data_IF_909169848391
#
_entry.id   IF_909169848391
#
_cell.length_a   1.000
_cell.length_b   1.000
_cell.length_c   1.000
_cell.angle_alpha   90.00
_cell.angle_beta   90.00
_cell.angle_gamma   90.00
#
_symmetry.space_group_name_H-M   'P 1'
#
loop_
_entity.id
_entity.type
_entity.pdbx_description
1 polymer ?
#
# COMPACT_ATOMS: atom_id res chain seq x y z
N UNK A 1 -24.25 51.35 -49.22
CA UNK A 1 -24.37 52.32 -48.51
C UNK A 1 -25.89 53.06 -48.64
N UNK A 2 -26.75 53.84 -47.98
CA UNK A 2 -26.43 53.27 -46.61
C UNK A 2 -27.97 52.41 -46.42
N UNK A 3 -27.95 51.65 -44.76
CA UNK A 3 -28.36 51.77 -43.58
C UNK A 3 -29.66 52.43 -43.08
N UNK A 4 -29.99 51.32 -42.11
CA UNK A 4 -30.91 51.93 -41.05
C UNK A 4 -31.86 50.65 -40.49
N UNK A 5 -31.70 50.62 -39.08
CA UNK A 5 -32.19 50.09 -38.13
C UNK A 5 -33.15 48.93 -37.79
N UNK A 6 -33.10 48.03 -37.28
CA UNK A 6 -33.77 47.07 -36.16
C UNK A 6 -35.03 46.27 -35.62
N UNK A 7 -35.17 45.01 -35.39
CA UNK A 7 -35.88 44.81 -34.51
C UNK A 7 -37.43 44.51 -35.20
N UNK A 8 -37.50 42.82 -34.38
CA UNK A 8 -38.44 42.06 -33.03
C UNK A 8 -38.90 40.96 -33.46
N UNK A 9 -39.38 40.09 -32.12
CA UNK A 9 -39.55 39.14 -31.34
C UNK A 9 -41.30 39.09 -32.06
N UNK A 10 -41.75 37.79 -32.06
CA UNK A 10 -42.22 36.55 -31.51
C UNK A 10 -43.13 35.45 -32.10
N UNK A 11 -43.21 34.47 -30.97
CA UNK A 11 -43.89 32.98 -31.29
C UNK A 11 -44.70 32.59 -31.96
N UNK A 12 -44.76 31.45 -32.71
CA UNK A 12 -46.33 31.19 -32.97
C UNK A 12 -46.19 29.46 -32.42
N UNK A 13 -46.66 28.99 -31.64
CA UNK A 13 -47.55 27.48 -31.24
C UNK A 13 -47.89 26.72 -32.23
N UNK A 14 -47.74 25.79 -32.72
CA UNK A 14 -48.69 24.58 -33.15
C UNK A 14 -48.49 23.21 -32.87
N UNK A 15 -49.90 23.17 -32.15
CA UNK A 15 -50.11 21.51 -31.99
C UNK A 15 -50.76 20.57 -33.14
N UNK A 16 -50.57 19.22 -33.08
CA UNK A 16 -51.18 18.54 -34.30
C UNK A 16 -50.76 17.38 -33.85
N UNK A 17 -52.33 16.79 -33.60
CA UNK A 17 -52.26 15.47 -33.20
C UNK A 17 -52.34 14.47 -34.36
N UNK A 18 -52.11 12.88 -33.85
CA UNK A 18 -52.40 11.42 -35.21
C UNK A 18 -52.26 10.33 -34.07
N UNK A 19 -53.53 9.99 -33.84
CA UNK A 19 -54.25 8.61 -34.09
C UNK A 19 -53.57 7.51 -33.65
N UNK A 20 -54.09 6.27 -32.13
CA UNK A 20 -53.74 5.82 -31.80
C UNK A 20 -54.10 4.30 -33.14
N UNK A 21 -53.28 3.09 -33.08
CA UNK A 21 -53.62 1.92 -33.65
C UNK A 21 -53.85 0.70 -32.66
N UNK A 22 -53.89 -0.40 -32.51
CA UNK A 22 -54.11 -1.42 -31.71
C UNK A 22 -53.18 -2.05 -32.03
N UNK A 23 -52.15 -2.97 -31.57
CA UNK A 23 -51.35 -3.94 -32.07
C UNK A 23 -51.40 -5.05 -30.77
N UNK A 24 -51.67 -6.17 -31.28
CA UNK A 24 -51.74 -7.98 -30.31
C UNK A 24 -51.24 -8.02 -29.24
N UNK A 25 -51.88 -8.15 -28.30
CA UNK A 25 -51.18 -9.00 -27.31
C UNK A 25 -49.99 -9.91 -27.51
N UNK A 26 -49.18 -9.99 -27.29
CA UNK A 26 -48.31 -10.88 -27.75
C UNK A 26 -47.81 -11.53 -25.81
N UNK A 27 -46.99 -12.98 -26.14
CA UNK A 27 -47.07 -13.27 -24.48
C UNK A 27 -45.73 -12.98 -23.72
N UNK A 28 -45.88 -12.35 -22.63
CA UNK A 28 -45.35 -11.31 -21.81
C UNK A 28 -45.05 -12.95 -21.16
N UNK A 29 -43.76 -13.21 -21.20
CA UNK A 29 -42.88 -14.19 -20.38
C UNK A 29 -42.11 -13.13 -18.95
N UNK A 30 -42.49 -13.41 -17.90
CA UNK A 30 -42.05 -12.04 -16.79
C UNK A 30 -40.58 -12.18 -16.77
N UNK A 31 -40.01 -10.96 -16.97
CA UNK A 31 -39.28 -10.60 -16.88
C UNK A 31 -38.21 -10.61 -15.11
N UNK A 32 -37.99 -11.40 -15.21
CA UNK A 32 -37.04 -11.08 -13.50
C UNK A 32 -36.39 -9.55 -13.41
N UNK A 33 -37.44 -8.99 -12.36
CA UNK A 33 -37.10 -7.76 -11.85
C UNK A 33 -36.00 -8.24 -10.85
N UNK A 34 -34.39 -8.13 -11.36
CA UNK A 34 -33.29 -8.22 -10.27
C UNK A 34 -33.16 -7.42 -9.34
N UNK A 35 -33.81 -7.46 -8.25
CA UNK A 35 -33.70 -7.02 -7.37
C UNK A 35 -32.82 -6.01 -7.28
N UNK A 36 -32.39 -4.60 -6.97
CA UNK A 36 -31.40 -4.43 -6.86
C UNK A 36 -31.23 -3.83 -5.35
N UNK A 37 -30.17 -4.41 -4.63
CA UNK A 37 -29.66 -4.65 -3.60
C UNK A 37 -30.23 -3.58 -2.59
N UNK A 38 -30.13 -3.06 -1.70
CA UNK A 38 -30.33 -1.99 -0.66
C UNK A 38 -29.45 -1.38 -0.83
N UNK A 39 -29.67 -0.21 -1.22
CA UNK A 39 -28.16 0.37 -0.80
C UNK A 39 -28.12 1.24 0.60
N UNK A 40 -26.55 1.01 0.46
CA UNK A 40 -25.93 1.34 2.03
C UNK A 40 -26.83 2.62 2.60
N UNK A 41 -27.77 2.29 3.85
CA UNK A 41 -27.89 3.61 4.89
C UNK A 41 -27.09 3.92 5.20
N UNK A 42 -25.67 4.02 5.61
CA UNK A 42 -24.67 4.69 6.33
C UNK A 42 -23.44 3.99 5.56
N UNK A 43 -22.41 4.67 5.80
CA UNK A 43 -20.96 4.24 5.47
C UNK A 43 -20.21 3.87 6.83
N UNK A 44 -20.98 4.10 8.11
CA UNK A 44 -20.39 3.38 9.46
C UNK A 44 -21.40 2.81 9.86
N UNK A 45 -20.71 1.59 10.18
CA UNK A 45 -21.01 0.37 10.99
C UNK A 45 -20.68 0.37 12.40
N UNK A 46 -21.47 0.77 13.59
CA UNK A 46 -20.73 0.24 14.74
C UNK A 46 -21.14 -0.96 15.58
N UNK A 47 -21.62 -1.83 14.66
CA UNK A 47 -22.09 -3.13 14.95
C UNK A 47 -22.88 -3.32 16.48
N UNK A 48 -23.84 -2.15 17.00
CA UNK A 48 -24.28 -1.93 17.59
C UNK A 48 -26.02 -2.47 17.72
N UNK A 49 -26.40 -2.52 16.80
CA UNK A 49 -27.79 -3.05 15.98
C UNK A 49 -28.09 -4.80 15.81
N UNK A 50 -29.28 -5.14 16.07
CA UNK A 50 -29.16 -6.70 15.34
C UNK A 50 -28.64 -7.63 16.50
N UNK A 51 -29.11 -8.74 16.37
CA UNK A 51 -28.57 -10.01 17.35
C UNK A 51 -27.78 -10.98 16.13
N UNK A 52 -27.09 -11.29 17.04
CA UNK A 52 -26.64 -13.18 16.42
C UNK A 52 -25.73 -13.60 17.70
N UNK A 53 -26.47 -14.59 18.61
CA UNK A 53 -25.72 -15.65 19.53
C UNK A 53 -24.95 -16.27 19.11
N UNK A 54 -25.22 -17.08 17.69
CA UNK A 54 -24.65 -17.86 17.41
C UNK A 54 -23.27 -18.29 16.55
N UNK A 55 -22.41 -18.47 16.39
CA UNK A 55 -21.15 -18.60 15.83
C UNK A 55 -21.37 -19.06 14.08
N UNK A 56 -22.31 -20.20 14.27
CA UNK A 56 -21.95 -21.00 12.40
C UNK A 56 -22.97 -19.48 11.88
N UNK A 57 -22.42 -20.04 10.23
CA UNK A 57 -22.77 -18.76 9.32
C UNK A 57 -24.69 -18.07 9.51
N UNK A 58 -24.49 -17.18 9.13
CA UNK A 58 -26.34 -16.71 9.37
C UNK A 58 -25.97 -14.68 8.66
N UNK A 59 -27.14 -14.48 8.43
CA UNK A 59 -27.10 -13.15 7.77
C UNK A 59 -27.41 -11.97 8.92
N UNK A 60 -27.22 -11.05 9.15
CA UNK A 60 -28.09 -9.95 10.23
C UNK A 60 -28.08 -8.54 9.35
N UNK A 61 -29.21 -8.58 9.61
CA UNK A 61 -29.67 -6.95 9.31
C UNK A 61 -29.16 -5.77 10.36
N UNK A 62 -28.37 -4.87 10.30
CA UNK A 62 -27.25 -3.50 11.42
C UNK A 62 -27.60 -2.55 10.50
N UNK A 63 -27.05 -1.41 11.53
CA UNK A 63 -26.91 -0.31 10.77
C UNK A 63 -26.89 0.43 9.08
N UNK A 64 -26.00 -0.24 8.96
CA UNK A 64 -25.44 0.21 7.22
C UNK A 64 -26.43 -0.90 6.53
N UNK A 65 -26.96 -2.13 6.98
CA UNK A 65 -27.62 -2.60 5.84
C UNK A 65 -26.89 -4.59 6.00
N UNK A 66 -27.71 -5.52 5.11
CA UNK A 66 -27.37 -6.96 5.69
C UNK A 66 -25.83 -7.12 5.47
N UNK A 67 -25.28 -8.10 6.93
CA UNK A 67 -24.04 -8.17 6.62
C UNK A 67 -24.40 -10.01 7.22
N UNK A 68 -23.54 -10.64 6.29
CA UNK A 68 -23.25 -12.07 6.84
C UNK A 68 -22.16 -12.36 7.56
N UNK A 69 -22.10 -12.99 8.85
CA UNK A 69 -21.35 -13.48 9.90
C UNK A 69 -21.05 -14.78 9.66
N UNK A 70 -19.45 -15.19 9.46
CA UNK A 70 -18.99 -16.89 9.94
C UNK A 70 -18.41 -16.66 10.74
N UNK A 71 -18.62 -18.18 11.41
CA UNK A 71 -17.75 -18.06 12.79
C UNK A 71 -17.40 -16.86 13.37
N UNK A 72 -18.54 -16.39 13.69
CA UNK A 72 -18.85 -14.81 14.24
C UNK A 72 -20.18 -14.83 14.91
N UNK A 73 -20.13 -14.12 15.83
CA UNK A 73 -21.40 -13.50 16.68
C UNK A 73 -21.25 -11.73 16.98
N UNK A 74 -22.30 -11.18 17.27
CA UNK A 74 -22.21 -10.23 18.02
C UNK A 74 -22.45 -10.42 19.82
N UNK A 75 -21.65 -9.82 20.39
CA UNK A 75 -20.98 -9.76 21.40
C UNK A 75 -20.95 -8.95 22.34
N UNK A 76 -21.75 -8.95 24.00
CA UNK A 76 -21.80 -7.92 24.44
C UNK A 76 -21.00 -8.02 25.72
N UNK A 77 -20.60 -9.13 25.96
CA UNK A 77 -19.84 -9.67 27.17
C UNK A 77 -19.00 -9.00 27.62
N UNK A 78 -18.95 -8.26 29.23
CA UNK A 78 -17.49 -7.73 29.90
C UNK A 78 -16.44 -7.62 29.01
N UNK A 79 -15.85 -9.56 28.55
CA UNK A 79 -15.03 -9.57 27.53
C UNK A 79 -14.90 -9.03 26.38
N UNK A 80 -15.84 -8.80 25.62
CA UNK A 80 -15.84 -8.24 24.42
C UNK A 80 -15.57 -7.02 24.38
N UNK A 81 -14.54 -6.52 23.83
CA UNK A 81 -13.91 -5.14 23.47
C UNK A 81 -14.87 -4.63 22.61
N UNK A 82 -15.71 -3.29 22.57
CA UNK A 82 -16.43 -2.96 22.16
C UNK A 82 -16.79 -1.01 22.46
N UNK A 83 -16.58 -0.30 21.51
CA UNK A 83 -17.44 0.86 21.77
C UNK A 83 -18.87 1.17 21.60
N UNK A 84 -20.22 1.05 22.54
CA UNK A 84 -21.10 0.66 22.49
C UNK A 84 -21.72 -0.34 23.21
N UNK A 85 -22.91 -0.96 22.44
CA UNK A 85 -23.68 -1.95 23.48
C UNK A 85 -23.12 -3.52 22.76
N UNK A 86 -22.29 -3.52 21.57
CA UNK A 86 -21.83 -4.95 21.31
C UNK A 86 -20.86 -4.74 20.53
N UNK A 87 -19.94 -5.57 20.13
CA UNK A 87 -18.95 -5.60 18.72
C UNK A 87 -19.11 -6.84 17.92
N UNK A 88 -18.76 -7.37 17.03
CA UNK A 88 -18.83 -8.45 16.23
C UNK A 88 -17.53 -9.10 16.89
N UNK A 89 -17.66 -10.53 17.29
CA UNK A 89 -16.68 -11.37 17.56
C UNK A 89 -15.99 -12.50 16.87
N UNK A 90 -15.56 -12.80 16.51
CA UNK A 90 -15.03 -13.52 15.22
C UNK A 90 -14.33 -15.20 15.88
N UNK A 91 -14.16 -15.99 15.50
CA UNK A 91 -13.02 -17.38 15.90
C UNK A 91 -13.04 -18.16 14.80
N UNK A 92 -12.01 -18.83 14.97
CA UNK A 92 -11.40 -19.65 13.59
C UNK A 92 -10.76 -19.17 12.48
N UNK A 93 -11.32 -19.34 11.50
CA UNK A 93 -11.47 -18.35 10.47
C UNK A 93 -12.65 -17.73 9.86
N UNK A 94 -13.19 -16.70 10.87
CA UNK A 94 -14.40 -16.10 10.67
C UNK A 94 -14.09 -15.14 9.85
N UNK A 95 -15.54 -14.81 9.09
CA UNK A 95 -15.86 -13.65 7.90
C UNK A 95 -16.81 -12.86 8.66
N UNK A 96 -16.81 -11.94 8.12
CA UNK A 96 -17.65 -11.14 8.08
C UNK A 96 -17.93 -10.09 6.70
N UNK A 97 -19.00 -10.57 5.92
CA UNK A 97 -19.08 -10.08 4.80
C UNK A 97 -20.88 -9.06 4.29
N UNK A 98 -19.92 -8.06 4.03
CA UNK A 98 -21.17 -6.88 3.44
C UNK A 98 -21.96 -7.86 2.15
N UNK A 99 -23.54 -7.63 2.16
CA UNK A 99 -24.46 -8.38 1.32
C UNK A 99 -24.91 -6.80 0.62
N UNK A 100 -24.09 -5.69 0.83
CA UNK A 100 -24.79 -4.55 0.00
C UNK A 100 -23.49 -3.44 -0.73
N UNK A 101 -23.71 -3.28 -1.60
CA UNK A 101 -22.53 -2.10 -2.82
C UNK A 101 -22.49 -0.48 -1.73
N UNK A 102 -21.85 -0.11 -1.17
CA UNK A 102 -21.42 1.33 -1.45
C UNK A 102 -21.34 2.12 -2.95
N UNK A 103 -22.20 2.98 -2.93
CA UNK A 103 -22.28 3.08 -4.35
C UNK A 103 -21.25 4.37 -5.01
N UNK A 104 -20.66 5.25 -4.05
CA UNK A 104 -19.26 5.84 -4.08
C UNK A 104 -17.41 5.57 -3.82
N UNK A 105 -17.80 4.29 -4.27
CA UNK A 105 -16.37 3.79 -3.77
C UNK A 105 -15.99 3.78 -2.40
N UNK A 106 -14.96 3.78 -2.50
CA UNK A 106 -14.01 3.89 -0.60
C UNK A 106 -12.22 4.20 -1.09
N UNK A 107 -12.50 5.47 -0.60
CA UNK A 107 -10.82 6.22 -0.41
C UNK A 107 -10.04 5.54 0.47
N UNK A 108 -10.85 5.40 1.99
CA UNK A 108 -10.19 4.96 3.22
C UNK A 108 -11.22 3.96 3.83
N UNK A 109 -11.17 2.79 4.71
CA UNK A 109 -11.59 2.20 5.45
C UNK A 109 -10.72 1.87 6.70
N UNK A 110 -11.45 2.49 7.72
CA UNK A 110 -11.09 2.35 9.15
C UNK A 110 -11.48 1.38 10.16
N UNK A 111 -11.06 0.18 10.76
CA UNK A 111 -11.49 -0.87 11.65
C UNK A 111 -10.86 -0.82 12.86
N UNK A 112 -12.35 -1.04 13.78
CA UNK A 112 -11.38 -1.06 15.60
C UNK A 112 -11.45 -2.32 15.23
N UNK A 113 -10.00 -3.40 15.76
CA UNK A 113 -9.90 -4.11 16.48
C UNK A 113 -8.92 -4.34 17.74
N UNK A 114 -9.22 -5.59 18.68
CA UNK A 114 -8.44 -5.77 19.91
C UNK A 114 -9.12 -7.65 20.08
N UNK A 115 -7.98 -8.16 20.50
CA UNK A 115 -8.28 -9.74 21.09
C UNK A 115 -8.74 -9.81 22.08
N UNK A 116 -9.45 -10.62 22.26
CA UNK A 116 -11.14 -10.85 22.99
C UNK A 116 -10.87 -10.92 25.07
N UNK A 117 -10.95 -10.58 25.16
CA UNK A 117 -10.42 -10.73 27.13
C UNK A 117 -8.79 -10.70 26.89
N UNK A 118 -8.31 -12.00 27.21
CA UNK A 118 -7.36 -12.62 27.55
C UNK A 118 -6.81 -13.59 26.17
N UNK A 119 -7.19 -13.05 25.48
CA UNK A 119 -7.34 -14.57 24.39
C UNK A 119 -5.77 -13.81 23.43
N UNK A 120 -5.39 -15.65 22.76
CA UNK A 120 -4.19 -15.02 21.85
C UNK A 120 -3.80 -14.28 21.08
N UNK A 121 -3.39 -13.31 20.64
CA UNK A 121 -2.71 -12.98 19.45
C UNK A 121 -3.66 -13.44 17.99
N UNK A 122 -4.08 -12.31 17.03
CA UNK A 122 -5.06 -12.70 16.20
C UNK A 122 -4.81 -12.04 14.82
N UNK A 123 -4.08 -12.26 13.51
CA UNK A 123 -4.29 -12.01 12.47
C UNK A 123 -5.13 -11.77 11.87
N UNK A 124 -5.74 -11.00 10.89
CA UNK A 124 -6.76 -10.71 10.25
C UNK A 124 -6.40 -9.96 9.01
N UNK A 125 -7.45 -10.01 8.27
CA UNK A 125 -7.31 -9.35 6.46
C UNK A 125 -8.13 -8.47 6.00
N UNK A 126 -8.21 -7.13 5.33
CA UNK A 126 -9.98 -6.80 4.73
C UNK A 126 -9.60 -7.07 3.01
N UNK A 127 -10.47 -7.10 2.41
CA UNK A 127 -11.08 -7.65 1.95
C UNK A 127 -12.10 -6.31 0.60
N UNK A 128 -11.65 -6.40 -0.43
CA UNK A 128 -13.31 -5.45 -1.52
C UNK A 128 -13.58 -6.42 -2.50
N UNK A 129 -14.75 -6.37 -2.86
CA UNK A 129 -15.00 -6.70 -4.30
C UNK A 129 -16.00 -5.41 -4.64
N UNK A 130 -14.81 -5.11 -5.90
CA UNK A 130 -15.68 -4.10 -6.84
C UNK A 130 -16.15 -4.34 -8.18
N UNK A 131 -17.46 -4.11 -8.36
CA UNK A 131 -18.26 -4.18 -9.28
C UNK A 131 -18.35 -3.90 -10.45
N UNK A 132 -17.33 -3.26 -10.68
CA UNK A 132 -16.77 -2.68 -11.97
C UNK A 132 -15.74 -4.15 -13.44
N UNK A 133 -15.52 -4.92 -12.37
CA UNK A 133 -15.49 -6.24 -12.90
C UNK A 133 -16.36 -7.35 -13.13
N UNK A 134 -17.65 -7.20 -12.42
CA UNK A 134 -18.26 -7.99 -12.57
C UNK A 134 -17.96 -9.45 -12.51
N UNK A 135 -16.97 -9.64 -11.39
CA UNK A 135 -16.24 -10.61 -11.51
C UNK A 135 -16.31 -11.67 -10.18
N UNK A 136 -17.18 -11.63 -9.38
CA UNK A 136 -17.09 -11.66 -7.89
C UNK A 136 -15.61 -11.75 -7.47
N UNK A 137 -14.75 -11.68 -7.51
CA UNK A 137 -13.43 -11.80 -7.18
C UNK A 137 -13.49 -10.29 -5.93
N UNK A 138 -12.64 -11.11 -4.69
CA UNK A 138 -12.55 -10.45 -3.62
C UNK A 138 -10.84 -10.35 -4.28
N UNK A 139 -10.44 -9.41 -4.03
CA UNK A 139 -8.85 -8.73 -3.87
C UNK A 139 -9.12 -8.36 -2.41
N UNK A 140 -7.38 -8.67 -1.78
CA UNK A 140 -7.01 -8.39 -0.41
C UNK A 140 -6.73 -6.65 -0.11
N UNK A 141 -6.96 -5.98 0.68
CA UNK A 141 -6.34 -4.43 0.96
C UNK A 141 -5.84 -4.62 2.08
N UNK A 142 -4.33 -3.63 1.63
CA UNK A 142 -3.75 -3.07 2.93
C UNK A 142 -2.95 -4.45 3.06
N UNK A 143 -2.29 -4.19 3.91
CA UNK A 143 -1.32 -5.57 4.98
C UNK A 143 -2.58 -6.01 6.24
N UNK A 144 -1.97 -7.69 5.93
CA UNK A 144 -2.40 -8.36 6.98
C UNK A 144 -2.56 -7.83 7.95
N UNK A 145 -3.03 -7.64 9.28
CA UNK A 145 -3.17 -7.05 10.65
C UNK A 145 -2.94 -7.81 11.74
N UNK A 146 -1.93 -8.04 12.37
CA UNK A 146 -1.66 -8.64 13.57
C UNK A 146 -2.22 -7.65 14.89
N UNK A 147 -3.52 -8.14 15.70
CA UNK A 147 -4.03 -7.48 16.86
C UNK A 147 -2.88 -8.26 17.88
N UNK A 148 -3.02 -7.37 18.92
CA UNK A 148 -2.06 -8.11 20.24
C UNK A 148 -2.42 -7.34 21.21
N UNK A 149 -3.57 -6.72 21.34
CA UNK A 149 -3.63 -5.69 22.30
C UNK A 149 -5.27 -6.04 22.80
N UNK A 150 -5.83 -5.59 24.16
CA UNK A 150 -6.73 -6.09 24.28
C UNK A 150 -7.97 -4.41 24.64
N UNK A 151 -6.66 -3.72 24.25
CA UNK A 151 -7.83 -2.56 23.93
C UNK A 151 -8.17 -2.03 22.49
N UNK A 152 -9.28 -1.33 22.19
CA UNK A 152 -9.28 -0.96 20.85
C UNK A 152 -8.79 -0.33 20.47
N UNK A 153 -8.22 -0.86 18.95
CA UNK A 153 -7.30 0.24 17.99
C UNK A 153 -7.75 0.09 16.94
N UNK A 154 -7.67 1.47 16.34
CA UNK A 154 -8.11 1.74 14.78
C UNK A 154 -6.92 1.41 13.75
N UNK A 155 -7.08 0.67 12.80
CA UNK A 155 -6.70 0.52 11.42
C UNK A 155 -7.16 1.09 10.36
N UNK A 156 -6.57 1.64 9.55
CA UNK A 156 -6.83 2.33 8.02
C UNK A 156 -6.36 1.96 6.66
N UNK A 157 -7.18 1.50 5.77
CA UNK A 157 -6.65 0.69 4.76
C UNK A 157 -6.81 2.07 3.68
N UNK A 158 -5.86 1.84 3.04
CA UNK A 158 -6.01 3.37 1.61
C UNK A 158 -6.45 1.97 0.80
N UNK A 159 -7.79 2.07 0.34
CA UNK A 159 -8.86 1.15 -0.89
C UNK A 159 -8.42 2.25 -2.17
N UNK A 160 -8.99 3.36 -2.78
CA UNK A 160 -9.06 4.29 -3.32
C UNK A 160 -9.56 3.11 -4.61
N UNK A 161 -10.76 2.17 -4.33
CA UNK A 161 -11.62 1.90 -5.32
C UNK A 161 -12.91 2.95 -5.83
N UNK A 162 -12.75 3.18 -6.80
CA UNK A 162 -13.91 4.28 -7.72
C UNK A 162 -15.31 2.95 -7.85
N UNK A 163 -16.45 3.59 -7.66
CA UNK A 163 -17.43 2.77 -7.99
C UNK A 163 -18.08 1.79 -7.52
N UNK A 164 -18.72 1.24 -7.39
CA UNK A 164 -19.64 0.36 -6.29
C UNK A 164 -18.87 -0.81 -5.61
N UNK A 165 -18.39 -0.56 -4.16
CA UNK A 165 -17.44 -1.04 -3.42
C UNK A 165 -18.32 -1.69 -2.50
N UNK A 166 -17.88 -3.08 -1.91
CA UNK A 166 -18.12 -3.53 -0.98
C UNK A 166 -16.91 -4.60 -0.05
N UNK A 167 -17.29 -5.09 1.03
CA UNK A 167 -16.01 -5.48 1.82
C UNK A 167 -16.33 -6.72 2.67
N UNK A 168 -15.13 -7.60 2.73
CA UNK A 168 -15.45 -8.55 3.73
C UNK A 168 -14.37 -8.75 4.79
N UNK A 169 -14.48 -8.53 6.01
CA UNK A 169 -12.87 -8.83 7.00
C UNK A 169 -12.80 -10.15 7.23
N UNK A 170 -11.65 -10.67 7.48
CA UNK A 170 -11.46 -12.08 7.15
C UNK A 170 -10.72 -12.19 8.14
N UNK A 171 -10.53 -13.22 9.70
CA UNK A 171 -9.68 -13.68 10.39
C UNK A 171 -8.82 -15.16 9.64
N UNK A 172 -7.58 -14.38 9.82
CA UNK A 172 -6.69 -15.34 9.47
C UNK A 172 -5.81 -16.43 10.26
N UNK A 173 -6.01 -16.10 11.80
CA UNK A 173 -4.82 -17.05 12.25
C UNK A 173 -5.60 -18.63 12.96
N UNK A 174 -6.57 -18.38 12.30
CA UNK A 174 -7.31 -19.43 12.66
C UNK A 174 -7.76 -20.21 14.42
N UNK A 175 -7.81 -21.00 14.25
CA UNK A 175 -8.44 -21.63 16.02
C UNK A 175 -9.13 -21.26 16.79
N UNK A 176 -8.96 -21.20 18.31
CA UNK A 176 -9.99 -21.00 19.08
C UNK A 176 -9.87 -19.37 19.69
N UNK A 177 -8.64 -18.86 19.47
CA UNK A 177 -8.35 -17.42 20.03
C UNK A 177 -9.41 -16.35 19.14
N UNK A 178 -9.88 -15.78 20.18
CA UNK A 178 -11.36 -14.69 19.51
C UNK A 178 -10.56 -13.29 19.06
N UNK A 179 -11.56 -13.00 17.91
CA UNK A 179 -10.92 -11.26 17.45
C UNK A 179 -11.84 -10.63 17.98
N UNK A 180 -11.93 -9.11 17.97
CA UNK A 180 -13.31 -8.27 18.38
C UNK A 180 -12.92 -7.32 17.22
N UNK A 181 -14.09 -6.84 16.16
CA UNK A 181 -14.25 -6.46 15.62
C UNK A 181 -15.50 -4.92 15.49
N UNK A 182 -14.76 -4.12 15.89
CA UNK A 182 -16.18 -2.86 16.21
C UNK A 182 -15.67 -1.68 15.34
N UNK A 183 -16.52 -0.72 15.08
CA UNK A 183 -16.85 0.55 14.17
C UNK A 183 -16.00 0.25 12.81
N UNK A 184 -16.60 -0.29 11.93
CA UNK A 184 -16.25 -0.04 10.73
C UNK A 184 -16.86 1.04 10.17
N UNK A 185 -15.37 1.89 9.41
CA UNK A 185 -16.02 3.19 9.10
C UNK A 185 -15.63 2.98 7.50
N UNK A 186 -16.09 4.09 6.50
CA UNK A 186 -15.90 4.15 4.77
C UNK A 186 -15.86 5.16 4.30
N UNK A 187 -14.01 6.29 4.34
CA UNK A 187 -14.47 7.77 3.33
C UNK A 187 -15.05 7.18 2.14
N UNK A 188 -15.93 7.84 1.37
CA UNK A 188 -16.14 7.95 -0.15
C UNK A 188 -15.05 7.86 -1.14
N UNK A 189 -15.01 7.58 -1.77
CA UNK A 189 -14.35 7.49 -3.60
C UNK A 189 -14.49 8.94 -3.69
N UNK A 190 -13.27 9.81 -4.36
CA UNK A 190 -13.66 11.33 -4.68
C UNK A 190 -14.02 12.21 -3.92
N UNK A 191 -13.77 11.95 -2.48
CA UNK A 191 -13.52 12.77 -1.69
C UNK A 191 -12.09 13.43 -1.87
N UNK A 192 -11.67 14.75 -2.36
CA UNK A 192 -10.02 15.15 -2.56
C UNK A 192 -9.17 14.47 -1.82
N UNK A 193 -8.67 13.30 -1.64
CA UNK A 193 -7.25 13.15 -0.95
C UNK A 193 -6.01 14.42 -1.33
N UNK A 194 -5.84 15.34 -0.40
CA UNK A 194 -4.89 16.17 -1.23
C UNK A 194 -3.98 15.66 -1.80
N UNK A 195 -3.73 15.89 -2.90
CA UNK A 195 -2.31 15.12 -3.87
C UNK A 195 -1.47 15.45 -3.33
N UNK A 196 -0.44 14.75 -2.39
CA UNK A 196 1.24 15.39 -2.07
C UNK A 196 1.91 15.53 -3.23
N UNK A 197 2.40 16.23 -4.39
CA UNK A 197 2.83 16.25 -5.42
C UNK A 197 4.52 16.13 -4.52
N UNK A 198 5.30 15.38 -5.13
CA UNK A 198 6.60 14.89 -5.30
C UNK A 198 6.94 14.20 -3.83
N UNK A 199 5.64 13.82 -3.09
CA UNK A 199 6.20 13.02 -1.82
C UNK A 199 6.69 11.45 -1.80
N UNK A 200 7.52 11.36 -1.05
CA UNK A 200 7.92 10.29 -0.62
C UNK A 200 7.19 9.10 -0.17
N UNK A 201 5.85 9.21 0.20
CA UNK A 201 5.23 8.34 0.27
C UNK A 201 3.98 8.29 -0.44
N UNK A 202 4.02 9.19 -1.52
CA UNK A 202 2.68 9.09 -2.69
C UNK A 202 2.43 7.95 -3.04
N UNK A 203 2.72 7.04 -3.29
CA UNK A 203 2.24 5.01 -3.66
C UNK A 203 1.84 4.48 -2.40
N UNK A 204 1.94 5.31 -1.26
CA UNK A 204 1.84 4.09 -0.09
C UNK A 204 2.40 3.55 1.00
N UNK A 205 2.51 3.14 1.96
CA UNK A 205 3.13 2.54 3.08
C UNK A 205 3.58 1.03 3.25
N UNK A 206 4.62 0.72 2.36
CA UNK A 206 4.94 -0.55 2.26
C UNK A 206 4.23 -1.98 3.01
N UNK A 207 4.79 -1.43 4.24
CA UNK A 207 4.56 -2.69 5.54
C UNK A 207 3.88 -2.05 6.53
N UNK A 208 2.41 -0.57 6.68
CA UNK A 208 2.42 -0.28 7.55
C UNK A 208 2.99 0.42 8.75
N UNK A 209 4.06 0.70 8.39
CA UNK A 209 5.13 1.46 9.16
C UNK A 209 4.67 2.61 10.22
N UNK A 210 4.45 2.64 11.34
CA UNK A 210 4.21 3.72 12.22
C UNK A 210 5.82 4.56 12.98
N UNK A 211 5.64 6.16 13.56
CA UNK A 211 6.86 6.33 14.18
C UNK A 211 6.45 6.10 15.78
N UNK A 212 6.18 4.99 16.35
CA UNK A 212 6.35 4.24 17.90
C UNK A 212 6.96 3.12 18.08
N UNK A 213 7.11 3.45 19.03
CA UNK A 213 8.58 2.55 19.99
C UNK A 213 8.16 1.32 19.98
N UNK A 214 7.02 0.78 20.33
CA UNK A 214 6.01 -0.14 20.15
C UNK A 214 6.36 -1.06 19.36
N UNK A 215 6.63 -0.69 18.15
CA UNK A 215 6.77 -1.30 16.68
C UNK A 215 8.23 -1.09 16.43
N UNK A 216 9.00 -1.31 17.02
CA UNK A 216 10.66 -1.45 16.61
C UNK A 216 11.17 -2.36 15.24
N UNK A 217 10.33 -3.31 14.80
CA UNK A 217 10.86 -3.62 13.98
C UNK A 217 10.42 -3.30 12.44
N UNK A 218 9.49 -2.41 12.26
CA UNK A 218 8.88 -2.10 11.73
C UNK A 218 8.61 -0.07 12.31
N UNK A 219 9.62 0.58 12.31
CA UNK A 219 9.56 1.80 12.69
C UNK A 219 9.39 2.87 11.94
N UNK A 220 8.76 3.44 11.74
CA UNK A 220 8.61 4.25 10.75
C UNK A 220 10.01 5.89 10.45
N UNK A 221 10.63 6.34 10.08
CA UNK A 221 11.40 7.59 9.97
C UNK A 221 11.13 8.30 8.44
N UNK A 222 10.77 9.48 9.01
CA UNK A 222 10.39 10.49 7.79
C UNK A 222 11.34 11.91 8.17
N UNK A 223 11.94 12.11 6.66
CA UNK A 223 13.25 12.86 6.30
C UNK A 223 12.12 13.39 5.14
N UNK A 224 12.66 14.64 4.90
CA UNK A 224 12.41 15.64 3.87
C UNK A 224 12.59 14.56 2.11
N UNK A 225 14.28 14.06 2.70
CA UNK A 225 15.08 13.43 1.59
C UNK A 225 14.31 11.85 1.07
N UNK A 226 13.76 10.69 2.12
CA UNK A 226 12.93 9.79 1.82
C UNK A 226 12.65 9.07 3.52
N UNK A 227 11.35 8.41 2.80
CA UNK A 227 10.82 7.64 3.94
C UNK A 227 11.70 6.72 4.35
N UNK A 228 11.61 5.83 5.24
CA UNK A 228 11.75 4.27 5.85
C UNK A 228 11.47 3.80 6.76
N UNK A 229 10.68 2.43 6.41
CA UNK A 229 10.75 1.48 7.80
C UNK A 229 11.61 0.80 8.62
N UNK A 230 12.28 1.29 9.34
CA UNK A 230 13.29 0.44 9.91
C UNK A 230 13.02 -0.48 10.84
N UNK A 231 14.04 -1.67 10.95
CA UNK A 231 14.00 -2.52 11.72
C UNK A 231 15.08 -2.46 12.78
N UNK A 232 14.77 -2.55 14.18
CA UNK A 232 15.77 -2.11 15.40
C UNK A 232 16.95 -3.17 15.10
N UNK A 233 16.20 -4.80 15.34
CA UNK A 233 16.54 -5.70 15.36
C UNK A 233 17.42 -6.14 14.40
N UNK A 234 17.18 -5.63 13.47
CA UNK A 234 18.52 -6.05 12.30
C UNK A 234 19.72 -5.14 11.95
N UNK A 235 19.10 -3.94 12.35
CA UNK A 235 20.35 -2.31 11.79
C UNK A 235 20.38 -1.97 10.44
N UNK A 236 19.11 -2.52 10.04
CA UNK A 236 19.14 -2.09 8.57
C UNK A 236 17.51 -1.56 7.89
N UNK A 237 16.88 -1.19 7.19
CA UNK A 237 15.96 -0.73 7.29
C UNK A 237 15.22 -2.08 6.33
N UNK A 238 13.56 -2.13 6.69
CA UNK A 238 13.03 -2.90 6.11
C UNK A 238 12.98 -2.29 4.29
N UNK A 239 12.47 -1.04 4.09
CA UNK A 239 12.66 -0.19 2.72
C UNK A 239 12.21 1.06 3.10
N UNK A 240 12.94 1.64 2.05
CA UNK A 240 13.41 2.80 2.11
C UNK A 240 12.27 3.06 0.57
N UNK A 241 11.87 4.76 0.53
CA UNK A 241 10.99 4.94 -0.38
C UNK A 241 11.18 6.78 -0.77
N UNK A 242 11.38 6.78 -2.10
CA UNK A 242 11.56 8.35 -2.43
C UNK A 242 10.75 8.73 -3.78
N UNK A 243 11.00 9.99 -3.55
CA UNK A 243 10.49 10.62 -5.29
C UNK A 243 11.70 11.56 -5.89
N UNK A 244 11.90 11.26 -6.87
CA UNK A 244 13.03 11.81 -7.51
C UNK A 244 12.65 12.72 -8.58
N UNK A 245 13.20 13.71 -9.27
CA UNK A 245 13.23 14.38 -10.12
C UNK A 245 14.22 15.58 -10.72
N UNK A 246 13.78 15.94 -11.45
CA UNK A 246 15.24 17.21 -11.52
C UNK A 246 15.47 17.89 -10.60
N UNK A 247 14.77 18.87 -9.98
CA UNK A 247 15.20 19.09 -8.60
C UNK A 247 15.74 18.85 -7.36
N UNK A 248 15.50 17.82 -7.96
CA UNK A 248 16.46 17.13 -6.43
C UNK A 248 18.42 16.83 -6.59
N UNK A 249 18.30 17.58 -8.21
CA UNK A 249 19.32 17.26 -8.94
C UNK A 249 20.05 18.43 -8.80
N UNK A 250 21.21 19.10 -8.76
CA UNK A 250 22.19 20.45 -8.76
C UNK A 250 23.38 20.41 -8.85
N UNK A 251 23.77 19.04 -8.96
CA UNK A 251 25.51 18.95 -9.08
C UNK A 251 26.02 18.90 -8.13
N UNK A 252 25.44 19.23 -6.88
CA UNK A 252 26.43 19.23 -5.26
C UNK A 252 27.64 18.13 -5.43
N UNK A 253 28.76 18.06 -4.94
CA UNK A 253 29.59 16.72 -4.75
C UNK A 253 28.50 16.02 -3.82
N UNK A 254 29.35 14.80 -3.67
CA UNK A 254 29.24 13.44 -2.89
C UNK A 254 29.74 13.85 -1.46
N UNK A 255 29.11 13.69 -0.28
CA UNK A 255 29.56 14.01 1.18
C UNK A 255 30.57 13.35 1.82
N UNK A 256 30.00 11.66 1.37
CA UNK A 256 31.06 10.70 1.99
C UNK A 256 31.03 10.68 3.77
N UNK A 257 30.04 11.80 4.44
CA UNK A 257 30.02 11.49 6.03
C UNK A 257 28.97 10.69 6.59
N UNK A 258 29.40 9.46 6.32
CA UNK A 258 29.09 7.99 7.00
C UNK A 258 28.59 7.70 8.70
N UNK A 259 27.47 8.52 9.13
CA UNK A 259 27.48 8.70 10.19
C UNK A 259 25.87 7.91 10.91
N UNK A 260 26.02 7.58 12.03
CA UNK A 260 24.49 7.17 13.29
C UNK A 260 23.73 8.46 12.87
N UNK A 261 21.94 7.93 12.56
CA UNK A 261 21.05 8.92 12.43
C UNK A 261 20.29 9.28 13.90
N UNK A 262 20.58 10.58 14.00
CA UNK A 262 20.02 11.26 15.30
C UNK A 262 18.60 11.06 15.63
N UNK A 263 17.48 10.74 14.50
CA UNK A 263 16.29 10.64 14.84
C UNK A 263 16.39 8.72 15.22
N UNK A 264 17.28 8.23 15.58
CA UNK A 264 16.51 7.32 16.09
C UNK A 264 16.42 6.72 17.74
N UNK A 265 15.27 6.36 18.59
CA UNK A 265 15.24 6.70 19.32
C UNK A 265 16.16 6.09 20.74
N UNK A 266 16.38 7.20 20.97
CA UNK A 266 17.36 6.80 22.54
C UNK A 266 17.32 5.19 22.98
N UNK A 267 18.76 4.81 23.48
CA UNK A 267 19.22 3.23 23.70
C UNK A 267 18.77 2.52 22.51
N UNK A 268 18.78 2.88 21.28
CA UNK A 268 18.67 1.69 20.02
C UNK A 268 20.25 1.74 19.81
N UNK A 269 20.30 0.55 19.11
CA UNK A 269 21.52 0.68 18.83
C UNK A 269 21.93 1.13 17.64
N UNK A 270 23.36 2.33 17.48
CA UNK A 270 23.08 3.45 16.81
C UNK A 270 24.53 2.43 15.33
N UNK A 271 24.12 2.09 14.52
CA UNK A 271 24.94 1.61 13.21
C UNK A 271 26.13 2.89 13.15
N UNK A 272 27.08 2.61 13.16
CA UNK A 272 28.22 3.55 12.79
C UNK A 272 28.80 2.85 11.44
N UNK A 273 29.87 4.13 10.95
CA UNK A 273 30.53 3.85 9.77
C UNK A 273 31.49 2.41 10.04
N UNK A 274 32.25 2.05 11.06
CA UNK A 274 32.84 0.81 11.85
C UNK A 274 31.82 -0.37 11.76
N UNK A 275 30.88 -0.31 11.84
CA UNK A 275 30.13 -1.64 11.85
C UNK A 275 30.25 -2.40 10.71
N UNK A 276 30.84 -1.55 9.87
CA UNK A 276 31.22 -1.91 8.46
C UNK A 276 32.59 -2.80 8.04
N UNK A 277 33.24 -2.27 9.09
CA UNK A 277 34.96 -2.44 8.51
C UNK A 277 35.12 -3.66 8.80
N UNK A 278 36.09 -4.22 7.61
CA UNK A 278 36.49 -5.60 7.34
C UNK A 278 35.79 -6.88 7.28
N UNK A 279 33.97 -6.15 7.02
CA UNK A 279 33.33 -7.09 7.02
C UNK A 279 33.30 -7.71 5.52
N UNK A 280 34.34 -6.86 4.17
CA UNK A 280 33.65 -7.45 2.59
C UNK A 280 32.73 -7.09 2.00
N UNK A 281 31.76 -6.09 2.77
CA UNK A 281 30.66 -6.00 2.25
C UNK A 281 30.53 -3.78 1.74
N UNK A 282 30.18 -3.43 1.16
CA UNK A 282 30.22 -2.23 0.84
C UNK A 282 28.96 -1.38 2.28
N UNK A 283 29.05 -0.10 2.37
CA UNK A 283 27.81 0.67 3.13
C UNK A 283 27.02 1.13 1.69
N UNK A 284 25.93 -0.02 1.22
CA UNK A 284 25.44 0.37 -0.14
C UNK A 284 23.96 0.95 0.31
N UNK A 285 23.43 2.18 0.00
CA UNK A 285 22.65 3.08 -0.55
C UNK A 285 21.32 2.12 -0.46
N UNK A 286 20.05 2.26 0.05
CA UNK A 286 18.89 2.66 -0.58
C UNK A 286 18.44 4.22 -1.29
N UNK A 287 18.56 4.74 -0.80
CA UNK A 287 17.97 6.34 -1.52
C UNK A 287 19.95 7.04 -1.83
N UNK A 288 20.08 6.96 -3.02
CA UNK A 288 21.59 7.14 -3.50
C UNK A 288 22.04 8.71 -3.40
N UNK A 289 23.22 8.57 -2.78
CA UNK A 289 23.84 10.09 -2.66
C UNK A 289 23.60 10.90 -4.22
N UNK A 290 23.95 10.16 -5.29
CA UNK A 290 23.37 10.90 -6.51
C UNK A 290 22.13 11.66 -6.87
N UNK A 291 21.08 11.23 -5.81
CA UNK A 291 19.87 11.41 -6.59
C UNK A 291 19.60 12.20 -5.52
N UNK A 292 20.72 12.83 -4.25
CA UNK A 292 20.09 13.83 -3.89
C UNK A 292 21.34 14.84 -4.06
N UNK A 293 21.11 15.75 -5.15
CA UNK A 293 22.06 16.72 -5.60
C UNK A 293 21.78 18.24 -5.63
N UNK A 294 20.97 18.44 -4.79
CA UNK A 294 20.39 19.77 -5.17
C UNK A 294 21.25 20.63 -3.93
N UNK A 295 21.16 20.49 -2.69
CA UNK A 295 21.81 20.74 -1.51
C UNK A 295 22.64 20.05 -0.69
N UNK A 296 23.79 20.89 -0.06
CA UNK A 296 24.74 19.71 1.02
C UNK A 296 23.90 18.76 2.19
N UNK A 297 23.16 19.88 2.85
CA UNK A 297 22.02 18.64 3.68
C UNK A 297 21.15 17.64 2.57
N UNK A 298 20.57 18.01 1.60
CA UNK A 298 19.87 16.88 1.31
C UNK A 298 20.89 15.54 0.99
N UNK A 299 22.20 16.06 -0.21
CA UNK A 299 22.90 14.68 -0.08
C UNK A 299 23.61 13.87 1.25
N UNK A 300 24.20 14.70 2.57
CA UNK A 300 24.68 14.24 3.79
C UNK A 300 23.86 13.62 4.33
N UNK A 301 21.96 14.47 4.00
CA UNK A 301 21.28 12.86 4.48
C UNK A 301 21.57 11.90 4.11
N UNK A 302 21.53 11.09 2.69
CA UNK A 302 21.72 10.08 2.42
C UNK A 302 22.92 9.37 3.02
N UNK A 303 23.52 9.94 3.57
CA UNK A 303 24.71 8.96 4.50
C UNK A 303 24.36 8.72 6.05
N UNK A 304 23.25 8.58 6.35
CA UNK A 304 23.16 8.15 7.65
C UNK A 304 23.14 6.80 7.30
N UNK A 305 23.44 5.64 8.41
CA UNK A 305 23.34 4.40 8.05
C UNK A 305 22.09 3.90 8.84
N UNK A 306 20.84 4.58 8.40
CA UNK A 306 19.95 4.18 9.02
C UNK A 306 19.08 3.91 7.25
N UNK A 307 19.94 4.53 5.97
CA UNK A 307 20.04 4.21 4.69
C UNK A 307 20.79 3.44 4.14
N UNK A 308 21.76 3.18 5.09
CA UNK A 308 22.60 1.38 4.64
C UNK A 308 22.26 0.06 4.88
N UNK A 309 22.34 -0.80 3.28
CA UNK A 309 22.64 -2.32 3.99
C UNK A 309 24.14 -2.64 3.61
N UNK A 310 24.49 -4.05 4.06
CA UNK A 310 25.77 -4.51 3.67
C UNK A 310 24.91 -4.97 2.59
N UNK A 311 26.00 -4.37 1.59
CA UNK A 311 25.47 -5.02 -0.15
C UNK A 311 27.29 -5.47 -0.74
N UNK A 312 26.76 -6.39 -0.86
CA UNK A 312 27.95 -7.00 -2.13
C UNK A 312 28.53 -6.27 -2.46
N UNK A 313 29.92 -5.58 -3.20
CA UNK A 313 30.78 -4.97 -3.74
C UNK A 313 30.36 -5.09 -5.40
N UNK A 314 30.15 -6.18 -6.13
CA UNK A 314 29.85 -6.84 -7.45
C UNK A 314 28.03 -6.21 -7.42
N UNK A 315 27.70 -6.35 -6.87
CA UNK A 315 25.80 -5.93 -6.36
C UNK A 315 26.05 -4.39 -6.54
N UNK A 316 26.66 -3.87 -5.61
CA UNK A 316 26.42 -2.19 -5.23
C UNK A 316 26.94 -1.10 -6.39
N UNK A 317 28.38 -1.91 -6.52
CA UNK A 317 29.31 -0.30 -7.34
C UNK A 317 29.23 -0.57 -9.27
N UNK A 318 28.58 -2.06 -9.44
CA UNK A 318 28.07 -2.54 -11.12
C UNK A 318 26.27 -2.69 -11.29
N UNK A 319 26.14 -3.42 -10.86
CA UNK A 319 24.71 -3.98 -10.73
C UNK A 319 23.91 -3.14 -10.44
N UNK A 320 23.69 -2.70 -9.25
CA UNK A 320 23.02 -1.58 -8.47
C UNK A 320 22.78 -0.19 -9.12
N UNK A 321 24.29 -0.08 -8.69
CA UNK A 321 24.37 1.71 -9.84
C UNK A 321 23.94 1.41 -11.09
N UNK A 322 24.09 0.70 -11.97
CA UNK A 322 23.74 0.76 -13.45
C UNK A 322 22.08 0.81 -13.45
N UNK A 323 21.51 0.35 -12.45
CA UNK A 323 20.10 0.49 -12.26
C UNK A 323 19.70 1.73 -12.09
N UNK A 324 20.22 1.94 -11.08
CA UNK A 324 20.16 3.60 -10.40
C UNK A 324 21.19 4.84 -11.34
N UNK A 325 22.05 4.43 -12.38
CA UNK A 325 22.35 5.52 -13.77
C UNK A 325 21.09 5.64 -14.67
N UNK A 326 20.63 4.67 -14.92
CA UNK A 326 19.22 4.30 -15.74
C UNK A 326 18.12 5.02 -15.16
N UNK A 327 18.10 5.06 -13.99
CA UNK A 327 16.60 5.34 -13.17
C UNK A 327 16.68 7.06 -13.63
N UNK A 328 17.76 7.50 -13.35
CA UNK A 328 17.97 8.93 -13.79
C UNK A 328 18.05 8.77 -14.95
N UNK A 329 17.85 8.32 -15.99
CA UNK A 329 18.22 8.79 -17.60
C UNK A 329 16.49 9.38 -17.93
N UNK A 330 15.68 8.79 -16.83
CA UNK A 330 13.71 9.59 -17.50
C UNK A 330 14.04 10.87 -17.14
N UNK A 331 14.91 11.42 -16.27
CA UNK A 331 14.98 12.85 -15.96
C UNK A 331 15.36 13.84 -17.11
N UNK A 332 14.96 15.10 -17.62
CA UNK A 332 13.83 15.90 -16.68
C UNK A 332 12.30 15.62 -17.29
N UNK A 333 12.40 14.72 -18.19
CA UNK A 333 10.89 14.34 -18.77
C UNK A 333 10.03 13.66 -18.01
N UNK A 334 10.61 12.88 -17.14
CA UNK A 334 9.84 12.21 -15.88
C UNK A 334 10.17 12.37 -14.83
N UNK A 335 9.07 12.30 -13.97
CA UNK A 335 9.84 12.36 -12.41
C UNK A 335 9.24 10.38 -12.19
N UNK A 336 9.99 10.15 -10.96
CA UNK A 336 10.20 8.44 -10.67
C UNK A 336 9.71 8.60 -9.27
N UNK A 337 9.18 7.28 -8.92
CA UNK A 337 9.31 7.40 -7.22
C UNK A 337 9.59 5.71 -7.39
N UNK A 338 10.48 5.82 -6.27
CA UNK A 338 11.48 4.09 -5.99
C UNK A 338 11.17 4.24 -4.76
N UNK A 339 10.81 2.21 -4.33
CA UNK A 339 10.44 1.83 -3.16
C UNK A 339 11.85 0.63 -3.07
N UNK A 340 12.99 1.02 -2.00
CA UNK A 340 13.76 -0.28 -2.41
C UNK A 340 14.06 -0.76 -0.79
N UNK A 341 14.39 -1.82 -0.68
CA UNK A 341 14.95 -2.79 0.60
C UNK A 341 16.32 -4.05 0.07
N UNK A 342 15.73 -4.83 1.37
CA UNK A 342 16.51 -6.21 1.40
C UNK A 342 16.01 -7.11 2.03
N UNK A 343 15.64 -8.38 2.19
CA UNK A 343 15.18 -9.86 2.76
C UNK A 343 15.91 -10.61 2.96
N UNK A 344 15.86 -11.46 3.74
CA UNK A 344 16.37 -12.69 3.55
C UNK A 344 17.51 -12.37 5.04
N UNK A 345 18.48 -13.40 4.72
CA UNK A 345 19.80 -13.25 5.72
C UNK A 345 20.85 -14.64 4.56
N UNK A 346 22.07 -13.78 4.96
CA UNK A 346 23.48 -14.66 4.12
C UNK A 346 23.72 -13.92 2.70
N UNK A 347 24.52 -13.05 2.98
CA UNK A 347 25.04 -12.53 1.54
C UNK A 347 26.35 -13.03 1.37
N UNK A 348 27.21 -12.47 -0.25
CA UNK A 348 28.76 -12.98 -0.25
C UNK A 348 29.09 -11.38 -0.43
N UNK A 349 30.20 -11.64 0.43
CA UNK A 349 30.91 -9.84 0.50
C UNK A 349 32.33 -10.59 -0.31
N UNK A 350 33.35 -9.95 -0.36
CA UNK A 350 34.67 -10.03 -0.66
C UNK A 350 35.05 -10.73 -0.28
N UNK A 351 34.84 -10.79 0.88
CA UNK A 351 36.02 -12.39 1.77
C UNK A 351 35.85 -13.36 1.61
N UNK A 352 34.25 -13.68 0.42
CA UNK A 352 33.98 -15.36 0.45
C UNK A 352 33.16 -15.54 1.17
N UNK A 353 32.85 -16.64 1.00
CA UNK A 353 31.87 -17.33 1.82
C UNK A 353 30.26 -16.77 1.96
N UNK A 354 29.43 -17.53 2.90
CA UNK A 354 27.81 -16.77 3.82
C UNK A 354 28.36 -16.16 4.68
N UNK A 355 27.94 -14.79 4.51
CA UNK A 355 28.17 -13.79 6.26
C UNK A 355 26.60 -13.46 6.61
N UNK A 356 25.83 -13.80 7.49
CA UNK A 356 24.60 -13.58 7.74
C UNK A 356 24.79 -12.03 8.41
N UNK A 357 25.71 -12.26 9.51
CA UNK A 357 25.81 -10.60 10.21
C UNK A 357 27.11 -10.39 10.40
N UNK A 358 27.01 -8.64 10.09
CA UNK A 358 28.05 -7.73 11.01
C UNK A 358 28.52 -7.09 12.25
N UNK A 359 29.10 -7.03 12.70
CA UNK A 359 29.09 -6.02 14.16
C UNK A 359 28.79 -6.71 14.67
N UNK A 360 29.03 -8.05 15.20
CA UNK A 360 29.17 -8.54 16.81
C UNK A 360 27.13 -9.02 16.65
N UNK A 361 26.65 -9.27 15.53
CA UNK A 361 25.18 -9.54 15.47
C UNK A 361 24.10 -8.31 14.82
N UNK A 362 25.26 -7.24 15.41
CA UNK A 362 23.86 -5.68 15.15
C UNK A 362 23.25 -5.49 14.26
N UNK A 363 23.76 -5.95 12.76
CA UNK A 363 23.47 -5.96 11.44
C UNK A 363 23.75 -6.76 10.71
N UNK A 364 22.31 -7.34 10.05
CA UNK A 364 22.09 -8.27 9.32
C UNK A 364 22.51 -7.93 8.02
N UNK A 365 23.23 -9.00 7.14
CA UNK A 365 23.64 -9.08 5.91
C UNK A 365 22.66 -9.61 5.35
N UNK A 366 22.03 -9.17 4.01
CA UNK A 366 20.68 -9.61 3.78
C UNK A 366 21.14 -10.34 2.51
N UNK A 367 20.66 -11.68 2.48
CA UNK A 367 20.52 -12.67 0.75
C UNK A 367 20.25 -11.73 -0.21
N UNK A 368 19.29 -10.97 -0.22
CA UNK A 368 18.32 -10.63 -1.54
C UNK A 368 17.95 -8.57 -1.26
N UNK A 369 18.28 -7.75 -2.53
CA UNK A 369 18.43 -6.64 -2.60
C UNK A 369 17.40 -6.70 -3.88
N UNK A 370 16.07 -5.84 -3.37
CA UNK A 370 15.32 -5.49 -4.48
C UNK A 370 14.64 -3.52 -4.38
N UNK A 371 14.17 -3.84 -5.31
CA UNK A 371 14.45 -1.92 -6.08
C UNK A 371 12.54 -2.28 -6.82
N UNK A 372 11.34 -1.40 -6.61
CA UNK A 372 10.21 -0.88 -7.69
C UNK A 372 10.85 0.36 -7.96
N UNK A 373 10.73 0.90 -9.37
CA UNK A 373 10.73 2.35 -9.95
C UNK A 373 9.49 2.32 -10.57
N UNK A 374 8.77 3.62 -10.65
CA UNK A 374 7.16 3.58 -11.00
C UNK A 374 7.89 4.84 -11.65
N UNK A 375 8.25 5.16 -13.04
CA UNK A 375 8.26 6.24 -14.34
C UNK A 375 6.77 7.18 -14.79
N UNK A 376 6.74 8.00 -14.39
CA UNK A 376 5.72 9.29 -14.29
C UNK A 376 5.89 10.65 -15.50
N UNK A 377 5.03 10.91 -16.45
CA UNK A 377 5.98 12.07 -16.95
C UNK A 377 5.39 13.23 -16.15
N UNK A 378 6.20 13.96 -15.88
CA UNK A 378 6.11 15.25 -14.76
C UNK A 378 4.72 16.10 -15.08
N UNK A 379 4.42 16.35 -13.69
CA UNK A 379 2.98 17.27 -13.66
C UNK A 379 2.23 17.01 -12.30
N UNK A 380 1.08 17.90 -12.17
CA UNK A 380 0.60 17.52 -10.62
C UNK A 380 -0.78 16.78 -10.38
N UNK A 381 -0.92 16.17 -9.27
CA UNK A 381 -1.67 14.94 -9.06
C UNK A 381 -0.90 13.49 -9.54
N UNK A 382 0.67 13.26 -8.45
CA UNK A 382 0.59 12.43 -9.07
C UNK A 382 0.31 10.67 -8.88
N UNK A 383 -0.42 10.69 -8.04
CA UNK A 383 -0.67 9.19 -7.64
C UNK A 383 -2.04 9.34 -8.78
N UNK A 384 -2.87 9.93 -8.99
CA UNK A 384 -3.71 10.07 -10.10
C UNK A 384 -3.38 9.53 -11.78
N UNK A 385 -1.93 10.18 -11.69
CA UNK A 385 -1.45 9.74 -13.05
C UNK A 385 -0.83 8.42 -13.21
N UNK A 386 -0.89 7.82 -12.19
CA UNK A 386 -0.06 6.24 -12.40
C UNK A 386 -1.51 5.96 -12.66
N UNK A 387 -1.27 4.81 -14.12
CA UNK A 387 -2.74 4.02 -14.79
C UNK A 387 -2.22 2.51 -14.91
N UNK A 388 -2.97 2.04 -15.43
CA UNK A 388 -2.56 0.23 -15.89
C UNK A 388 -1.88 0.00 -17.19
N UNK A 389 -1.44 1.63 -17.80
CA UNK A 389 0.21 1.63 -18.48
C UNK A 389 0.98 2.02 -18.49
N UNK A 390 1.38 2.41 -17.04
CA UNK A 390 2.33 3.20 -16.73
C UNK A 390 3.52 2.29 -16.38
N UNK A 391 4.69 2.27 -17.11
CA UNK A 391 6.03 2.10 -16.86
C UNK A 391 6.13 1.93 -14.98
N UNK A 392 6.64 0.75 -14.78
CA UNK A 392 6.95 -0.09 -13.50
C UNK A 392 8.18 -0.87 -13.71
N UNK A 393 9.46 -0.79 -13.20
CA UNK A 393 10.32 -1.51 -13.54
C UNK A 393 10.74 -2.04 -12.02
N UNK A 394 10.60 -3.21 -11.56
CA UNK A 394 11.01 -4.55 -10.19
C UNK A 394 12.00 -5.42 -10.88
N UNK A 395 12.72 -5.20 -9.74
CA UNK A 395 14.17 -6.07 -9.79
C UNK A 395 13.87 -6.87 -8.48
N UNK A 396 15.00 -8.24 -8.22
CA UNK A 396 15.41 -8.51 -7.04
C UNK A 396 16.71 -9.11 -7.37
N UNK A 397 17.22 -8.99 -6.43
CA UNK A 397 19.06 -9.20 -7.24
C UNK A 397 19.80 -10.07 -5.92
N UNK A 398 20.20 -11.13 -6.58
CA UNK A 398 21.22 -11.83 -5.10
C UNK A 398 22.20 -10.79 -4.29
N UNK A 399 22.24 -10.90 -3.03
CA UNK A 399 23.45 -10.44 -2.79
C UNK A 399 24.51 -11.29 -2.66
N UNK A 400 25.61 -11.04 -3.84
CA UNK A 400 26.51 -11.95 -3.75
C UNK A 400 27.56 -10.96 -4.80
N UNK A 401 28.96 -11.20 -5.13
CA UNK A 401 29.80 -11.33 -5.69
C UNK A 401 30.17 -11.32 -7.01
N UNK A 402 29.15 -12.50 -7.84
CA UNK A 402 28.89 -13.18 -9.05
C UNK A 402 27.53 -12.96 -10.19
N UNK A 403 27.34 -11.31 -9.65
CA UNK A 403 26.14 -11.09 -10.70
C UNK A 403 26.48 -10.83 -11.97
N UNK A 404 25.48 -10.92 -12.64
CA UNK A 404 25.58 -10.50 -13.81
C UNK A 404 25.25 -9.13 -13.89
N UNK A 405 26.28 -8.35 -14.77
CA UNK A 405 26.52 -6.44 -14.63
C UNK A 405 25.07 -5.99 -15.44
N UNK A 406 24.21 -6.78 -16.14
CA UNK A 406 23.12 -6.32 -16.44
C UNK A 406 21.52 -6.23 -15.74
N UNK A 407 21.51 -5.26 -15.16
CA UNK A 407 20.56 -5.54 -14.37
C UNK A 407 19.65 -6.07 -14.66
N UNK A 408 18.88 -5.66 -16.00
CA UNK A 408 17.77 -6.28 -16.72
C UNK A 408 17.47 -7.79 -16.52
N UNK A 409 18.26 -8.82 -16.17
CA UNK A 409 18.25 -10.28 -16.14
C UNK A 409 17.78 -10.67 -14.47
N UNK A 410 17.41 -9.45 -13.68
CA UNK A 410 16.98 -9.66 -12.48
C UNK A 410 15.54 -8.84 -12.18
N UNK A 411 15.03 -8.74 -13.52
CA UNK A 411 13.67 -8.44 -13.37
C UNK A 411 12.49 -8.96 -12.68
N UNK A 412 12.00 -9.00 -12.54
CA UNK A 412 10.62 -9.33 -11.72
C UNK A 412 9.70 -8.48 -12.01
N UNK A 413 8.32 -9.42 -11.62
CA UNK A 413 7.07 -8.59 -11.17
C UNK A 413 7.09 -7.28 -9.35
N UNK A 414 6.12 -7.02 -9.49
CA UNK A 414 6.04 -6.58 -7.86
C UNK A 414 5.84 -7.67 -7.03
N UNK A 415 4.11 -7.91 -7.45
CA UNK A 415 3.34 -9.57 -6.72
C UNK A 415 4.79 -10.48 -6.29
N UNK A 416 6.06 -10.40 -7.16
CA UNK A 416 6.79 -11.65 -6.34
C UNK A 416 7.55 -11.09 -5.50
N UNK A 417 7.91 -9.43 -5.84
CA UNK A 417 8.62 -8.84 -4.35
C UNK A 417 7.42 -8.87 -2.74
N UNK A 418 6.54 -8.55 -3.19
CA UNK A 418 5.25 -8.38 -2.47
C UNK A 418 5.24 -9.95 -1.56
N UNK A 419 5.05 -11.34 -2.65
CA UNK A 419 5.19 -12.44 -2.28
C UNK A 419 6.82 -12.73 -1.06
N UNK A 420 7.25 -12.44 -1.38
CA UNK A 420 8.77 -12.63 -0.64
C UNK A 420 9.57 -11.75 0.44
N UNK A 421 8.55 -10.26 0.48
CA UNK A 421 8.45 -9.70 1.85
C UNK A 421 7.27 -9.60 2.85
N UNK A 422 6.19 -9.69 2.20
CA UNK A 422 4.69 -9.39 2.80
C UNK A 422 4.43 -8.20 2.92
N UNK A 423 4.64 -7.16 2.00
CA UNK A 423 4.63 -5.88 1.82
C UNK A 423 3.53 -5.95 0.95
N UNK A 424 2.70 -4.91 1.46
CA UNK A 424 1.75 -4.21 0.14
C UNK A 424 2.57 -2.75 -0.39
N UNK A 425 3.03 -3.09 -1.47
CA UNK A 425 4.09 -2.57 -2.28
C UNK A 425 2.58 -1.18 -3.31
N UNK A 426 2.65 -0.03 -3.49
CA UNK A 426 1.72 1.09 -4.38
C UNK A 426 0.71 1.16 -3.94
N UNK A 427 0.48 0.78 -2.34
CA UNK A 427 -0.94 0.99 -1.81
C UNK A 427 -1.83 1.53 -2.04
N UNK A 428 -1.33 3.06 -2.44
CA UNK A 428 -2.16 4.10 -2.33
C UNK A 428 -2.93 4.24 -3.74
N UNK A 429 -2.14 3.03 -4.46
CA UNK A 429 -3.13 3.25 -6.05
C UNK A 429 -4.61 2.96 -6.12
N UNK A 430 -5.06 2.77 -6.85
CA UNK A 430 -6.23 1.96 -6.90
C UNK A 430 -6.13 0.87 -7.30
N UNK A 431 -6.79 -0.35 -6.62
CA UNK A 431 -6.82 -2.11 -6.77
C UNK A 431 -6.88 -2.54 -8.12
N UNK A 432 -7.29 -1.70 -8.90
CA UNK A 432 -7.29 -2.47 -10.68
C UNK A 432 -6.04 -1.88 -11.18
N UNK A 433 -5.43 -0.65 -10.87
CA UNK A 433 -4.25 -0.37 -11.33
C UNK A 433 -2.94 -1.11 -10.84
N UNK A 434 -2.89 -1.48 -9.43
CA UNK A 434 -2.05 -2.30 -9.01
C UNK A 434 -2.45 -3.87 -9.61
N UNK A 435 -3.27 -4.51 -9.23
CA UNK A 435 -3.65 -5.87 -9.89
C UNK A 435 -3.32 -5.87 -11.47
N UNK A 436 -3.11 -4.55 -12.49
CA UNK A 436 -2.33 -4.72 -13.48
C UNK A 436 -1.24 -4.16 -13.57
N UNK A 437 -0.25 -3.68 -12.64
CA UNK A 437 1.19 -2.76 -13.22
C UNK A 437 1.56 -3.89 -12.17
N UNK A 438 1.76 -4.64 -11.25
CA UNK A 438 2.15 -5.33 -10.00
C UNK A 438 2.41 -6.75 -10.18
N UNK A 439 1.28 -7.12 -11.56
CA UNK A 439 1.15 -8.59 -11.85
C UNK A 439 2.66 -8.31 -13.21
N UNK A 440 3.46 -7.33 -13.89
CA UNK A 440 3.58 -7.54 -15.10
C UNK A 440 5.39 -7.54 -14.56
N UNK A 441 5.95 -8.17 -15.60
CA UNK A 441 7.53 -7.81 -15.36
C UNK A 441 7.96 -6.94 -16.69
N UNK A 442 8.54 -5.89 -16.49
CA UNK A 442 9.38 -4.72 -17.39
C UNK A 442 10.08 -5.79 -18.32
N UNK A 443 9.50 -5.18 -19.54
CA UNK A 443 10.41 -5.61 -20.81
C UNK A 443 10.58 -4.34 -21.71
N UNK A 444 10.70 -3.15 -21.00
CA UNK A 444 11.55 -2.42 -21.33
C UNK A 444 13.17 -1.74 -21.80
N UNK A 445 13.38 -1.20 -21.99
CA UNK A 445 15.02 -1.04 -22.65
C UNK A 445 15.62 -0.90 -21.02
N UNK A 446 17.18 -1.31 -20.95
CA UNK A 446 18.20 -1.53 -20.20
C UNK A 446 19.33 -0.91 -19.69
N UNK A 447 19.13 0.31 -20.55
CA UNK A 447 20.75 1.38 -20.21
C UNK A 447 20.05 2.32 -21.86
#
# INVERSE_FOLDING_TARGET
MPKYLRSSLRSLLLLSSLAFQPARAGDGSPSSLVAVAPAATTTQESFDTGSKPNYPAGTVALGTGSWTFTDAVLGSSPADRKNGAQSARLQQNGKLTMEFFLPNGASTVTVQHAIFGTDASSSWELWAQAASCNCDKWTKVGNTVLTTTNVLQATSFTVNISGNVKFEIRKTSGGAARLNIDDFSVVDFGVAQPSVDNDNMALGNPSGAITDISYPTNYLLVKPQYVMSYHRDRGIPNWVSWHLDIGDRNGIDRQDDFRPDPQLPAGWYQVTQTSYSGSGFDRGHLCPSADRTSSLENNSATFYMTNMMPQAPQNNQVTWGNLENYTRTFLPNNEVYIIAGSYGVGGTGSNGGVTNTLDQGRVTVPNRTWKVIVILPVGDNDVARVTSNTRVIAVDMPNINTLNTNWGVYRTSVDAIEASTGYDLLSNLPLEVQAAIEARTDTGPTN
#
